data_IF_708351786144
#
_entry.id   IF_708351786144
#
_cell.length_a   1.000
_cell.length_b   1.000
_cell.length_c   1.000
_cell.angle_alpha   90.00
_cell.angle_beta   90.00
_cell.angle_gamma   90.00
#
_symmetry.space_group_name_H-M   'P 1'
#
loop_
_entity.id
_entity.type
_entity.pdbx_description
1 polymer ?
#
# COMPACT_ATOMS: atom_id res chain seq x y z
N UNK A 1 -2.62 16.33 -11.00
CA UNK A 1 -3.56 15.01 -10.47
C UNK A 1 -2.67 13.73 -10.37
N UNK A 2 -2.24 13.17 -11.46
CA UNK A 2 -2.03 11.78 -11.40
C UNK A 2 -0.70 11.73 -10.73
N UNK A 3 0.29 12.82 -11.26
CA UNK A 3 1.54 12.70 -10.16
C UNK A 3 1.62 13.00 -8.78
N UNK A 4 0.43 13.76 -8.32
CA UNK A 4 0.20 13.76 -6.91
C UNK A 4 -0.09 12.86 -6.41
N UNK A 5 -0.85 11.88 -6.94
CA UNK A 5 -1.55 10.56 -6.36
C UNK A 5 -0.53 9.52 -6.76
N UNK A 6 0.40 9.46 -7.18
CA UNK A 6 1.34 8.46 -7.82
C UNK A 6 2.69 8.80 -6.58
N UNK A 7 3.28 10.13 -6.52
CA UNK A 7 3.60 10.51 -5.42
C UNK A 7 3.17 10.07 -3.70
N UNK A 8 1.71 10.48 -3.54
CA UNK A 8 1.52 9.85 -2.06
C UNK A 8 1.67 8.51 -1.75
N UNK A 9 1.16 7.66 -3.38
CA UNK A 9 1.33 6.36 -2.78
C UNK A 9 2.24 5.65 -2.76
N UNK A 10 3.69 6.21 -3.24
CA UNK A 10 5.12 5.77 -3.47
C UNK A 10 5.49 5.93 -2.08
N UNK A 11 5.16 6.98 -1.37
CA UNK A 11 5.74 7.67 0.07
C UNK A 11 4.94 6.47 1.41
N UNK A 12 3.65 6.06 0.73
CA UNK A 12 2.94 5.06 1.45
C UNK A 12 3.53 3.59 1.30
N UNK A 13 3.99 3.25 0.59
CA UNK A 13 4.58 1.85 0.04
C UNK A 13 5.80 2.29 0.08
N UNK A 14 6.47 2.83 0.70
CA UNK A 14 8.20 3.16 0.91
C UNK A 14 8.11 2.89 2.84
N UNK A 15 7.22 3.50 3.31
CA UNK A 15 7.04 3.32 4.75
C UNK A 15 7.07 2.17 5.18
N UNK A 16 5.92 1.15 4.05
CA UNK A 16 5.42 0.03 4.81
C UNK A 16 6.72 -1.13 4.35
N UNK A 17 7.07 -0.89 3.24
CA UNK A 17 8.26 -2.10 2.36
C UNK A 17 9.55 -1.43 3.53
N UNK A 18 10.16 -0.59 4.22
CA UNK A 18 10.64 -0.05 5.11
C UNK A 18 10.54 -1.53 6.50
N UNK A 19 9.86 -1.37 7.19
CA UNK A 19 8.73 -2.13 8.60
C UNK A 19 9.25 -3.63 8.59
N UNK A 20 10.15 -4.49 7.53
CA UNK A 20 10.22 -5.55 7.30
C UNK A 20 9.14 -6.78 8.01
N UNK A 21 8.61 -6.28 8.67
CA UNK A 21 7.26 -6.74 9.05
C UNK A 21 6.14 -5.71 9.56
N UNK A 22 4.86 -5.95 8.79
CA UNK A 22 3.52 -5.25 8.86
C UNK A 22 2.52 -6.07 9.92
N UNK A 23 2.38 -4.86 10.46
CA UNK A 23 1.05 -5.73 11.68
C UNK A 23 0.07 -5.53 10.79
N UNK A 24 -0.91 -5.98 11.28
CA UNK A 24 -2.54 -5.32 10.60
C UNK A 24 -2.68 -4.14 11.19
N UNK A 25 -2.06 -3.40 11.98
CA UNK A 25 -2.39 -1.86 12.49
C UNK A 25 -1.82 -0.84 11.96
N UNK A 26 -0.51 -1.29 11.53
CA UNK A 26 0.05 -0.87 9.98
C UNK A 26 -0.38 -0.63 8.74
N UNK A 27 -1.15 -1.79 8.27
CA UNK A 27 -1.80 -1.50 7.15
C UNK A 27 -2.94 -1.02 7.41
N UNK A 28 -3.91 -1.25 8.28
CA UNK A 28 -5.02 -0.57 8.36
C UNK A 28 -4.74 1.30 8.89
N UNK A 29 -3.38 1.41 9.04
CA UNK A 29 -3.11 2.75 9.05
C UNK A 29 -2.65 3.65 7.67
N UNK A 30 -2.01 2.55 7.24
CA UNK A 30 -1.53 3.26 5.78
C UNK A 30 -2.90 3.30 4.62
N UNK A 31 -3.99 2.34 4.61
CA UNK A 31 -5.39 2.24 3.78
C UNK A 31 -6.12 3.04 4.48
N UNK A 32 -6.06 4.12 5.42
CA UNK A 32 -6.53 4.67 5.88
C UNK A 32 -5.76 6.67 5.29
N UNK A 33 -4.84 6.18 4.98
CA UNK A 33 -3.89 7.22 4.35
C UNK A 33 -4.28 7.22 2.59
N UNK A 34 -4.21 6.45 2.04
CA UNK A 34 -4.74 5.62 0.77
C UNK A 34 -6.16 6.61 0.32
N UNK A 35 -6.98 5.95 1.20
CA UNK A 35 -8.56 6.34 0.94
C UNK A 35 -8.80 7.68 0.82
N UNK A 36 -7.90 8.49 1.88
CA UNK A 36 -7.61 10.46 1.52
C UNK A 36 -7.47 10.27 0.45
N UNK A 37 -5.89 9.95 -0.36
CA UNK A 37 -5.53 10.34 -1.29
C UNK A 37 -6.52 9.75 -2.46
N UNK A 38 -7.22 9.02 -2.24
CA UNK A 38 -8.09 8.81 -3.53
C UNK A 38 -9.18 9.66 -3.24
N UNK A 39 -9.85 10.05 -2.26
CA UNK A 39 -11.10 11.07 -2.20
C UNK A 39 -9.98 12.33 -2.99
N UNK A 40 -9.18 13.02 -2.12
CA UNK A 40 -8.41 13.78 -3.02
C UNK A 40 -8.15 14.06 -4.75
N UNK A 41 -8.10 13.19 -4.95
CA UNK A 41 -7.72 12.84 -6.38
C UNK A 41 -9.02 12.63 -7.12
N UNK A 42 -10.12 12.86 -6.85
CA UNK A 42 -12.01 13.12 -7.03
C UNK A 42 -12.54 11.48 -7.62
N UNK A 43 -11.71 10.57 -6.79
CA UNK A 43 -12.37 9.49 -7.06
C UNK A 43 -13.54 9.09 -6.96
N UNK A 44 -14.84 8.29 -6.69
CA UNK A 44 -15.82 8.66 -6.00
C UNK A 44 -15.94 7.55 -4.82
N UNK A 45 -16.08 7.52 -3.98
CA UNK A 45 -16.88 7.29 -2.22
C UNK A 45 -16.75 5.72 -2.72
N UNK A 46 -17.84 5.77 -3.44
CA UNK A 46 -18.60 3.81 -3.06
C UNK A 46 -16.93 3.14 -4.15
N UNK A 47 -16.26 3.62 -5.54
CA UNK A 47 -15.09 3.06 -5.69
C UNK A 47 -13.65 3.23 -4.62
N UNK A 48 -13.79 4.34 -3.91
CA UNK A 48 -12.32 3.75 -3.03
C UNK A 48 -12.80 3.21 -1.66
N UNK A 49 -13.89 2.91 -1.28
CA UNK A 49 -14.38 2.31 -0.50
C UNK A 49 -14.42 0.33 -0.62
N UNK A 50 -14.92 0.07 -1.97
CA UNK A 50 -14.40 -1.22 -2.01
C UNK A 50 -12.95 -1.53 -2.70
N UNK A 51 -12.20 -0.55 -3.14
CA UNK A 51 -10.67 -1.07 -3.45
C UNK A 51 -10.10 -0.68 -1.98
N UNK A 52 -10.38 -0.06 -1.53
CA UNK A 52 -9.42 -0.14 0.06
C UNK A 52 -10.10 -1.56 0.96
N UNK A 53 -11.54 -1.78 0.78
CA UNK A 53 -11.52 -3.48 1.20
C UNK A 53 -11.11 -4.86 0.48
N UNK A 54 -10.75 -4.50 -1.03
CA UNK A 54 -10.20 -5.30 -1.57
C UNK A 54 -8.58 -5.59 -1.07
N UNK A 55 -8.00 -4.47 -0.82
CA UNK A 55 -6.34 -4.49 -0.54
C UNK A 55 -6.76 -5.00 1.14
N UNK A 56 -7.33 -4.46 1.73
CA UNK A 56 -7.56 -4.68 3.41
C UNK A 56 -7.77 -6.34 3.54
N UNK A 57 -8.56 -6.93 2.79
CA UNK A 57 -8.93 -8.73 3.00
C UNK A 57 -6.88 -9.06 2.03
N UNK A 58 -6.78 -8.65 1.71
CA UNK A 58 -5.65 -9.43 0.76
C UNK A 58 -4.16 -9.03 1.48
N UNK A 59 -4.64 -8.20 2.38
CA UNK A 59 -2.78 -7.44 3.50
C UNK A 59 -3.02 -8.22 4.83
N UNK A 60 -4.53 -8.32 5.11
CA UNK A 60 -4.75 -9.58 6.55
C UNK A 60 -4.85 -10.58 6.18
N UNK A 61 -4.82 -11.10 4.96
CA UNK A 61 -4.72 -12.66 4.63
C UNK A 61 -3.31 -13.39 4.40
N UNK A 62 -3.23 -14.58 4.57
CA UNK A 62 -2.11 -15.29 4.65
C UNK A 62 -1.13 -14.91 3.82
N UNK A 63 -0.96 -13.59 3.08
CA UNK A 63 0.22 -13.07 2.12
C UNK A 63 1.29 -12.09 2.70
N UNK A 64 0.73 -11.53 4.48
CA UNK A 64 1.35 -11.03 4.87
C UNK A 64 2.29 -11.30 5.58
N UNK A 65 2.17 -12.45 6.23
CA UNK A 65 2.91 -13.43 7.19
C UNK A 65 4.14 -13.95 6.09
N UNK A 66 4.32 -14.14 5.49
CA UNK A 66 5.60 -13.98 4.23
C UNK A 66 5.96 -12.58 3.77
N UNK A 67 7.08 -12.21 5.05
CA UNK A 67 7.97 -11.07 4.56
C UNK A 67 8.10 -10.28 3.37
N UNK A 68 7.54 -9.34 3.37
CA UNK A 68 7.83 -8.34 2.34
C UNK A 68 9.61 -8.45 1.83
N UNK A 69 10.35 -9.14 1.54
CA UNK A 69 11.55 -8.94 0.87
C UNK A 69 11.28 -8.54 -0.06
N UNK A 70 11.45 -7.47 -1.07
CA UNK A 70 11.76 -7.71 -2.11
C UNK A 70 12.70 -8.36 -2.80
N UNK A 71 11.90 -9.07 -3.88
CA UNK A 71 12.54 -10.18 -4.58
C UNK A 71 13.34 -9.15 -5.79
N UNK A 72 13.94 -7.95 -5.30
CA UNK A 72 15.17 -7.11 -6.55
C UNK A 72 16.24 -7.03 -6.17
N UNK A 73 16.61 -7.96 -5.91
CA UNK A 73 18.13 -8.51 -5.64
C UNK A 73 18.99 -9.46 -6.50
N UNK A 74 18.66 -8.80 -8.00
CA UNK A 74 19.19 -9.30 -8.95
C UNK A 74 19.69 -8.46 -9.82
N UNK A 75 20.92 -8.06 -9.55
CA UNK A 75 21.97 -6.86 -10.10
C UNK A 75 22.94 -8.03 -9.59
N UNK A 76 22.67 -9.41 -10.39
CA UNK A 76 23.99 -10.08 -10.48
C UNK A 76 24.59 -9.86 -11.75
N UNK A 77 25.64 -9.69 -12.03
CA UNK A 77 26.92 -9.88 -13.11
C UNK A 77 27.98 -8.68 -13.48
N UNK A 78 29.07 -8.67 -12.80
CA UNK A 78 29.82 -8.54 -13.40
C UNK A 78 30.25 -7.18 -12.93
#
# INVERSE_FOLDING_TARGET
MFENLSERLSGVFDRLTKQGALSEEDVKTALREVRVALLEADVSLPVARDFIKTVESRATGQAVTKSVTPASSRQDRA
#
